data_IF_615832398340
#
_entry.id   IF_615832398340
#
_cell.length_a   1.000
_cell.length_b   1.000
_cell.length_c   1.000
_cell.angle_alpha   90.00
_cell.angle_beta   90.00
_cell.angle_gamma   90.00
#
_symmetry.space_group_name_H-M   'P 1'
#
loop_
_entity.id
_entity.type
_entity.pdbx_description
1 polymer ?
#
# COMPACT_ATOMS: atom_id res chain seq x y z
N UNK A 1 -11.21 -16.96 18.94
CA UNK A 1 -11.25 -16.07 17.62
C UNK A 1 -11.14 -17.00 16.60
N UNK A 2 -12.22 -17.08 15.57
CA UNK A 2 -12.58 -18.40 14.68
C UNK A 2 -11.31 -17.94 14.26
N UNK A 3 -10.02 -18.90 13.59
CA UNK A 3 -9.27 -19.72 12.66
C UNK A 3 -9.43 -20.18 11.28
N UNK A 4 -9.57 -20.06 9.85
CA UNK A 4 -9.86 -20.74 9.09
C UNK A 4 -8.53 -21.44 8.72
N UNK A 5 -8.89 -22.62 7.65
CA UNK A 5 -7.38 -23.44 7.12
C UNK A 5 -8.33 -23.08 5.81
N UNK A 6 -7.26 -22.84 4.95
CA UNK A 6 -7.70 -22.42 3.25
C UNK A 6 -6.39 -23.32 3.03
N UNK A 7 -6.77 -24.49 2.33
CA UNK A 7 -6.35 -25.54 1.67
C UNK A 7 -6.36 -25.41 -0.07
N UNK A 8 -4.93 -25.78 -0.60
CA UNK A 8 -5.34 -25.54 -2.18
C UNK A 8 -4.29 -26.33 -2.73
N UNK A 9 -4.32 -26.95 -3.60
CA UNK A 9 -3.61 -28.19 -4.34
C UNK A 9 -3.43 -27.92 -5.34
N UNK A 10 -2.54 -28.17 -6.36
CA UNK A 10 -1.86 -27.72 -7.33
C UNK A 10 -2.63 -29.15 -8.43
N UNK A 11 -2.98 -28.51 -9.70
CA UNK A 11 -3.49 -29.36 -10.72
C UNK A 11 -2.86 -30.18 -11.16
N UNK A 12 -1.55 -30.05 -11.35
CA UNK A 12 -0.39 -30.71 -11.70
C UNK A 12 0.49 -31.23 -10.72
N UNK A 13 1.51 -32.69 -11.37
CA UNK A 13 2.18 -33.40 -10.39
C UNK A 13 4.06 -32.44 -10.65
N UNK A 14 3.40 -31.14 -11.04
CA UNK A 14 4.75 -30.09 -10.78
C UNK A 14 5.53 -29.92 -9.49
N UNK A 15 6.73 -30.40 -9.53
CA UNK A 15 7.76 -30.05 -8.25
C UNK A 15 7.74 -28.40 -7.92
N UNK A 16 7.32 -27.85 -7.03
CA UNK A 16 7.77 -26.39 -6.89
C UNK A 16 8.92 -26.72 -5.94
N UNK A 17 10.08 -25.43 -6.07
CA UNK A 17 11.10 -25.46 -5.34
C UNK A 17 10.87 -24.31 -3.90
N UNK A 18 11.59 -24.73 -2.83
CA UNK A 18 11.28 -23.60 -1.83
C UNK A 18 11.36 -22.39 -2.10
N UNK A 19 11.71 -22.12 -3.61
CA UNK A 19 11.90 -20.50 -3.51
C UNK A 19 10.51 -20.10 -4.32
N UNK A 20 9.90 -20.99 -5.10
CA UNK A 20 8.90 -20.51 -5.72
C UNK A 20 7.19 -20.85 -4.98
N UNK A 21 7.63 -21.53 -3.79
CA UNK A 21 6.79 -21.78 -2.80
C UNK A 21 6.82 -20.37 -1.69
N UNK A 22 8.01 -19.87 -1.62
CA UNK A 22 7.97 -18.72 -0.32
C UNK A 22 8.29 -17.37 -1.62
N UNK A 23 7.83 -17.18 -3.08
CA UNK A 23 7.36 -16.46 -3.32
C UNK A 23 5.92 -15.81 -3.36
N UNK A 24 5.49 -17.61 -3.71
CA UNK A 24 3.78 -17.35 -4.21
C UNK A 24 3.62 -16.47 -2.37
N UNK A 25 3.76 -17.11 -1.32
CA UNK A 25 3.60 -16.62 -0.10
C UNK A 25 3.58 -15.27 0.43
N UNK A 26 5.00 -14.77 -0.11
CA UNK A 26 5.48 -13.51 -0.38
C UNK A 26 4.26 -12.20 -1.11
N UNK A 27 3.76 -12.81 -1.86
CA UNK A 27 2.83 -12.06 -2.76
C UNK A 27 1.40 -12.54 -2.37
N UNK A 28 1.07 -13.44 -2.09
CA UNK A 28 -0.77 -13.54 -1.45
C UNK A 28 -0.43 -12.60 0.23
N UNK A 29 0.61 -12.54 1.12
CA UNK A 29 0.76 -11.70 2.47
C UNK A 29 1.18 -10.58 2.31
N UNK A 30 2.11 -10.02 1.02
CA UNK A 30 2.07 -8.59 0.45
C UNK A 30 0.52 -8.18 0.15
N UNK A 31 0.22 -8.73 -0.79
CA UNK A 31 -1.46 -8.16 -1.15
C UNK A 31 -2.43 -8.33 -0.16
N UNK A 32 -2.87 -8.83 0.37
CA UNK A 32 -3.35 -9.16 1.65
C UNK A 32 -3.17 -8.11 2.80
N UNK A 33 -1.82 -7.93 2.72
CA UNK A 33 -1.56 -6.45 3.75
C UNK A 33 -2.22 -4.75 3.05
N UNK A 34 -1.68 -5.44 1.53
CA UNK A 34 -1.79 -4.10 0.68
C UNK A 34 -3.97 -4.13 0.65
N UNK A 35 -4.54 -5.28 0.91
CA UNK A 35 -6.02 -4.89 1.01
C UNK A 35 -6.41 -4.52 2.27
N UNK A 36 -5.44 -4.82 3.02
CA UNK A 36 -5.83 -4.61 4.72
C UNK A 36 -5.94 -3.04 4.51
N UNK A 37 -5.09 -2.60 3.50
CA UNK A 37 -4.34 -1.06 4.35
C UNK A 37 -5.54 -0.39 3.57
N UNK A 38 -5.68 -0.41 1.74
CA UNK A 38 -6.83 -0.24 1.13
C UNK A 38 -8.24 -0.03 1.58
N UNK A 39 -8.59 -1.10 2.85
CA UNK A 39 -9.65 -1.13 3.81
C UNK A 39 -9.68 -0.37 4.94
N UNK A 40 -9.00 -0.24 5.15
CA UNK A 40 -8.55 1.01 6.71
C UNK A 40 -8.61 2.29 5.54
N UNK A 41 -7.84 2.73 4.68
CA UNK A 41 -7.99 3.92 3.73
C UNK A 41 -9.23 4.25 3.55
N UNK A 42 -9.90 3.36 2.92
CA UNK A 42 -11.25 3.32 2.44
C UNK A 42 -12.75 3.85 3.53
N UNK A 43 -12.57 2.78 4.44
CA UNK A 43 -13.11 3.36 5.77
C UNK A 43 -12.62 4.57 6.38
N UNK A 44 -12.03 4.98 6.57
CA UNK A 44 -11.23 6.61 7.36
C UNK A 44 -11.92 7.69 6.17
N UNK A 45 -11.77 7.69 4.92
CA UNK A 45 -12.08 8.55 3.57
C UNK A 45 -13.34 8.59 4.09
N UNK A 46 -14.78 7.87 3.98
CA UNK A 46 -15.69 8.64 4.14
C UNK A 46 -16.14 9.73 5.35
N UNK A 47 -15.42 9.99 6.36
CA UNK A 47 -16.02 11.16 7.18
C UNK A 47 -14.25 11.61 7.76
N UNK A 48 -13.46 11.56 6.84
CA UNK A 48 -12.15 12.26 7.19
C UNK A 48 -12.44 13.90 6.60
N UNK A 49 -12.16 14.69 8.09
CA UNK A 49 -11.83 15.69 8.39
C UNK A 49 -11.25 16.53 7.01
N UNK A 50 -11.38 17.47 6.64
CA UNK A 50 -10.21 18.70 5.33
C UNK A 50 -9.18 18.82 5.49
N UNK A 51 -8.94 19.00 7.16
CA UNK A 51 -7.73 18.94 7.63
C UNK A 51 -6.81 17.54 7.96
N UNK A 52 -7.75 16.98 7.37
CA UNK A 52 -6.69 15.31 7.53
C UNK A 52 -6.70 14.75 6.16
N UNK A 53 -5.32 14.58 6.23
CA UNK A 53 -5.35 14.12 4.56
C UNK A 53 -4.19 12.87 3.97
N UNK A 54 -4.47 11.74 3.51
CA UNK A 54 -4.04 10.57 3.67
C UNK A 54 -2.77 11.10 3.09
N UNK A 55 -1.35 10.33 3.54
CA UNK A 55 -0.16 10.41 2.66
C UNK A 55 0.16 9.09 2.56
N UNK A 56 1.41 9.00 1.74
CA UNK A 56 1.90 7.51 1.18
C UNK A 56 3.62 7.65 1.32
N UNK A 57 4.25 7.01 1.89
CA UNK A 57 5.61 7.42 1.69
C UNK A 57 6.36 6.68 0.85
N UNK A 58 7.34 6.83 -0.16
CA UNK A 58 7.94 6.37 -1.02
C UNK A 58 8.86 4.95 -0.44
N UNK A 59 8.96 4.26 0.50
CA UNK A 59 9.17 3.28 1.03
C UNK A 59 8.63 2.45 1.60
N UNK A 60 8.92 1.06 2.40
CA UNK A 60 8.28 0.09 2.63
C UNK A 60 8.94 -0.71 4.02
N UNK A 61 8.53 -0.85 4.71
CA UNK A 61 8.83 -1.54 6.18
C UNK A 61 9.47 -2.27 5.80
N UNK A 62 10.38 -2.67 6.53
CA UNK A 62 11.49 -4.06 6.55
C UNK A 62 10.42 -5.19 7.72
N UNK A 63 10.16 -5.73 7.41
CA UNK A 63 9.87 -6.80 8.31
C UNK A 63 10.34 -7.53 9.24
N UNK A 64 11.78 -7.24 9.45
CA UNK A 64 13.04 -7.64 10.26
C UNK A 64 12.89 -7.14 11.17
N UNK A 65 12.89 -5.48 10.75
CA UNK A 65 12.97 -4.43 11.71
C UNK A 65 12.11 -4.28 12.95
N UNK A 66 12.29 -4.00 13.87
CA UNK A 66 11.21 -3.52 15.15
C UNK A 66 10.85 -2.17 15.01
N UNK A 67 10.17 -1.79 14.47
CA UNK A 67 9.49 0.03 14.83
C UNK A 67 8.82 0.06 16.14
N UNK A 68 9.23 -0.46 17.06
CA UNK A 68 8.81 -0.04 18.25
C UNK A 68 7.94 1.37 19.06
N UNK A 69 9.18 2.59 17.85
CA UNK A 69 8.88 3.67 18.03
C UNK A 69 7.69 4.57 17.30
N UNK A 70 6.95 3.60 16.10
CA UNK A 70 6.07 4.17 15.62
C UNK A 70 5.12 4.15 15.86
N UNK A 71 4.40 5.52 17.03
CA UNK A 71 2.76 5.50 17.52
C UNK A 71 2.55 7.20 16.77
N UNK A 72 1.36 7.24 16.83
CA UNK A 72 0.97 9.31 16.76
C UNK A 72 2.43 9.92 16.51
N UNK A 73 2.58 10.25 15.61
CA UNK A 73 3.67 10.98 15.68
C UNK A 73 2.93 12.82 15.27
N UNK A 74 4.40 13.55 16.30
CA UNK A 74 3.64 14.82 16.15
C UNK A 74 5.27 15.63 15.57
N UNK A 75 5.09 16.49 14.35
CA UNK A 75 6.12 16.67 13.69
C UNK A 75 6.82 18.44 14.46
N UNK A 76 5.95 18.33 15.65
CA UNK A 76 6.11 19.74 16.55
C UNK A 76 7.38 19.20 17.20
N UNK A 77 7.61 17.94 17.21
CA UNK A 77 8.54 16.94 18.10
C UNK A 77 9.42 16.58 17.09
N UNK A 78 10.59 17.05 18.02
CA UNK A 78 12.20 16.98 16.95
C UNK A 78 12.20 15.38 16.65
N UNK A 79 12.28 14.59 18.03
CA UNK A 79 12.12 13.25 17.84
C UNK A 79 11.03 12.34 16.85
N UNK A 80 9.76 12.88 16.82
CA UNK A 80 9.00 12.32 16.01
C UNK A 80 9.00 12.56 14.11
N UNK A 81 9.71 13.94 14.18
CA UNK A 81 10.01 14.45 12.86
C UNK A 81 11.22 13.72 12.60
N UNK A 82 12.55 12.94 13.07
CA UNK A 82 13.33 12.42 12.75
C UNK A 82 12.53 11.03 12.17
N UNK A 83 12.06 10.54 13.23
CA UNK A 83 11.33 9.37 13.22
C UNK A 83 10.69 9.71 11.56
N UNK A 84 9.70 10.24 11.24
CA UNK A 84 8.80 10.97 10.31
C UNK A 84 9.88 10.92 9.24
N UNK A 85 10.96 11.50 9.15
CA UNK A 85 11.64 11.61 7.97
C UNK A 85 12.60 10.05 7.53
N UNK A 86 12.69 9.36 8.61
CA UNK A 86 13.03 8.11 7.94
C UNK A 86 12.15 7.13 7.58
N UNK A 87 10.70 7.29 7.26
CA UNK A 87 10.07 7.16 6.40
C UNK A 87 9.79 6.83 4.92
N UNK A 88 10.62 8.04 4.53
CA UNK A 88 10.94 8.60 3.30
C UNK A 88 10.09 9.89 3.15
N UNK A 89 10.24 9.82 1.32
CA UNK A 89 9.49 11.11 1.01
C UNK A 89 8.38 10.87 0.93
N UNK A 90 6.83 12.10 0.86
CA UNK A 90 5.35 11.88 1.31
C UNK A 90 5.24 12.49 -0.26
N UNK A 91 4.15 11.50 -0.21
CA UNK A 91 2.98 11.58 -1.25
C UNK A 91 1.83 11.60 -1.17
N UNK A 92 0.79 12.87 -0.93
CA UNK A 92 -0.23 13.28 -0.39
C UNK A 92 -1.34 12.67 -1.12
N UNK A 93 -2.24 12.39 -1.13
CA UNK A 93 -3.58 11.66 -1.70
C UNK A 93 -4.03 12.96 -2.68
N UNK A 94 -4.18 14.22 -1.83
CA UNK A 94 -4.51 15.47 -2.65
C UNK A 94 -3.40 16.37 -2.41
N UNK A 95 -3.27 17.46 -3.90
CA UNK A 95 -2.50 18.17 -3.04
C UNK A 95 -2.51 19.17 -2.56
N UNK A 96 -1.51 19.64 -1.62
CA UNK A 96 -1.61 20.29 -0.11
C UNK A 96 0.08 20.56 0.39
N UNK A 97 -0.06 22.25 0.34
CA UNK A 97 0.85 23.42 0.61
C UNK A 97 1.79 22.73 1.61
N UNK A 98 1.06 22.63 3.05
CA UNK A 98 1.59 21.88 3.88
C UNK A 98 2.85 20.97 3.53
N UNK A 99 2.04 19.60 3.34
CA UNK A 99 2.85 18.76 3.08
C UNK A 99 3.66 18.65 1.90
N UNK A 100 3.35 19.90 0.81
CA UNK A 100 4.59 19.55 -0.42
C UNK A 100 5.44 20.39 0.16
N UNK A 101 5.67 21.48 1.15
CA UNK A 101 6.92 22.35 2.11
C UNK A 101 7.26 20.71 2.55
N UNK A 102 7.01 20.10 3.21
CA UNK A 102 7.68 19.12 4.08
C UNK A 102 8.41 17.81 3.59
N UNK A 103 7.72 17.43 2.15
CA UNK A 103 8.12 16.73 0.99
C UNK A 103 9.66 17.18 0.93
N UNK A 104 9.45 19.00 0.20
CA UNK A 104 10.66 19.27 -0.38
C UNK A 104 12.21 19.67 0.64
N UNK A 105 11.83 19.57 1.86
CA UNK A 105 12.48 20.08 2.75
C UNK A 105 13.02 18.81 3.38
N UNK A 106 12.51 17.56 3.46
CA UNK A 106 13.27 15.71 3.72
C UNK A 106 14.09 16.40 2.26
N UNK A 107 13.40 16.12 0.98
CA UNK A 107 14.37 15.88 -0.23
C UNK A 107 15.89 16.79 0.11
N UNK A 108 15.55 17.85 0.29
CA UNK A 108 16.77 18.66 0.05
C UNK A 108 17.59 18.36 0.73
N UNK A 109 17.05 18.07 2.41
CA UNK A 109 17.98 17.69 3.80
C UNK A 109 18.93 16.13 3.23
N UNK A 110 17.99 15.49 2.80
CA UNK A 110 18.76 13.95 1.97
C UNK A 110 19.80 14.19 1.13
N UNK A 111 19.71 15.35 0.32
CA UNK A 111 20.54 15.55 -1.00
C UNK A 111 21.57 16.45 -0.55
N UNK A 112 21.38 17.22 0.40
CA UNK A 112 22.50 17.99 1.02
C UNK A 112 23.43 16.92 1.79
N UNK A 113 22.58 15.35 2.98
CA UNK A 113 23.42 14.93 3.39
C UNK A 113 24.49 14.40 2.81
N UNK A 114 23.82 14.06 1.53
CA UNK A 114 24.81 13.26 0.73
C UNK A 114 25.79 13.89 0.09
N UNK A 115 25.28 15.18 -0.11
CA UNK A 115 26.62 15.85 -1.06
C UNK A 115 27.64 16.09 0.48
N UNK A 116 27.63 16.65 1.57
CA UNK A 116 28.32 16.55 2.94
C UNK A 116 29.23 15.34 2.97
N UNK A 117 28.51 13.87 2.88
CA UNK A 117 29.00 13.06 3.22
C UNK A 117 30.16 12.32 2.46
N UNK A 118 30.28 13.23 0.65
CA UNK A 118 31.38 12.80 0.25
C UNK A 118 32.35 13.45 0.53
N UNK A 119 32.38 14.24 1.37
CA UNK A 119 33.72 15.06 1.72
C UNK A 119 33.64 14.85 3.37
N UNK A 120 33.26 13.79 4.08
CA UNK A 120 33.39 13.68 5.34
C UNK A 120 32.78 14.62 6.48
N UNK A 121 31.68 15.38 5.81
CA UNK A 121 30.96 16.65 6.65
C UNK A 121 29.82 15.72 6.76
N UNK A 122 29.49 15.54 8.73
CA UNK A 122 28.25 14.81 8.97
C UNK A 122 27.53 16.49 9.27
N UNK A 123 26.30 16.04 8.54
CA UNK A 123 25.12 17.05 8.88
C UNK A 123 24.48 16.78 10.09
N UNK A 124 24.29 17.36 11.40
CA UNK A 124 23.17 17.12 12.05
C UNK A 124 21.69 17.02 11.90
N UNK A 125 21.09 15.52 11.73
CA UNK A 125 20.24 15.73 11.17
C UNK A 125 18.64 15.85 12.21
N UNK A 126 19.39 16.16 13.89
CA UNK A 126 18.38 16.75 14.67
C UNK A 126 17.40 18.16 14.04
N UNK A 127 18.50 18.58 13.69
CA UNK A 127 18.18 20.07 12.78
C UNK A 127 16.66 20.09 11.72
N UNK A 128 16.54 19.03 11.33
CA UNK A 128 15.50 18.76 10.43
C UNK A 128 13.93 19.63 11.01
N UNK A 129 13.95 19.95 12.19
CA UNK A 129 12.69 20.47 12.60
C UNK A 129 13.41 21.86 12.46
N UNK A 130 13.89 22.23 12.67
CA UNK A 130 14.92 23.62 12.55
C UNK A 130 13.99 24.14 11.21
N UNK A 131 14.11 23.23 10.24
CA UNK A 131 13.56 24.01 9.01
C UNK A 131 12.39 23.85 8.72
N UNK A 132 11.58 22.69 9.00
CA UNK A 132 10.00 22.17 8.87
C UNK A 132 9.38 22.89 9.54
N UNK A 133 9.93 23.47 10.85
CA UNK A 133 8.60 24.74 12.01
C UNK A 133 8.55 25.75 11.66
N UNK A 134 9.94 26.76 11.07
CA UNK A 134 9.15 27.91 10.52
C UNK A 134 8.81 28.14 9.07
N UNK A 135 8.43 27.00 8.72
CA UNK A 135 7.83 27.10 7.16
C UNK A 135 6.29 25.98 7.33
N UNK A 136 6.06 25.53 8.33
CA UNK A 136 4.76 24.63 8.69
C UNK A 136 3.20 25.18 8.36
N UNK A 137 3.43 26.80 8.97
CA UNK A 137 1.94 27.94 8.77
C UNK A 137 2.52 29.05 8.11
N UNK A 138 3.85 28.72 6.81
CA UNK A 138 3.63 30.21 5.84
C UNK A 138 2.57 29.50 5.00
N UNK A 139 2.30 29.91 4.26
CA UNK A 139 1.82 29.54 2.79
C UNK A 139 2.42 29.57 1.68
N UNK A 140 3.00 31.49 1.68
CA UNK A 140 3.37 32.03 0.25
C UNK A 140 4.82 31.23 -0.40
N UNK A 141 5.55 31.19 0.93
CA UNK A 141 6.80 31.12 0.45
C UNK A 141 7.60 29.32 1.60
N UNK A 142 8.73 29.39 0.76
CA UNK A 142 9.73 28.36 1.58
C UNK A 142 11.05 28.78 1.68
N UNK A 143 11.42 29.31 3.34
CA UNK A 143 12.34 29.98 4.12
C UNK A 143 13.50 29.00 4.19
N UNK A 144 14.47 28.65 3.11
CA UNK A 144 15.81 28.13 3.49
C UNK A 144 16.71 28.78 4.34
N UNK A 145 16.92 29.88 4.53
CA UNK A 145 17.89 31.09 4.53
C UNK A 145 19.09 30.23 5.87
N UNK A 146 18.40 30.06 7.15
CA UNK A 146 18.88 29.02 8.08
C UNK A 146 19.29 27.86 7.72
N UNK A 147 18.64 27.22 7.15
CA UNK A 147 19.59 25.79 6.59
C UNK A 147 20.69 26.04 5.49
N UNK A 148 20.79 27.33 4.68
CA UNK A 148 21.87 27.88 3.80
C UNK A 148 22.86 28.33 4.56
N UNK A 149 22.68 29.23 5.79
CA UNK A 149 23.36 29.57 6.49
C UNK A 149 24.63 28.23 7.43
N UNK A 150 23.99 27.21 8.16
CA UNK A 150 24.04 26.59 8.29
C UNK A 150 25.43 25.31 7.81
N UNK A 151 23.95 25.39 6.82
CA UNK A 151 25.48 24.68 5.70
C UNK A 151 26.79 25.27 5.05
N UNK A 152 26.94 26.10 5.58
CA UNK A 152 27.83 27.55 4.91
C UNK A 152 29.13 27.08 6.21
N UNK A 153 28.25 27.45 7.04
CA UNK A 153 28.98 27.28 8.33
C UNK A 153 29.57 26.19 8.76
N UNK A 154 29.03 24.83 8.34
CA UNK A 154 29.88 23.87 8.18
C UNK A 154 30.80 23.36 7.32
N UNK A 155 30.81 23.91 5.84
CA UNK A 155 31.88 23.83 4.88
C UNK A 155 32.96 24.87 5.09
N UNK A 156 32.90 25.73 6.28
CA UNK A 156 34.01 26.29 6.37
C UNK A 156 34.37 27.51 4.85
N UNK A 157 35.58 27.45 4.82
CA UNK A 157 35.98 28.63 3.51
C UNK A 157 36.33 27.83 2.31
N UNK A 158 37.05 26.64 2.14
CA UNK A 158 37.74 25.57 1.35
C UNK A 158 36.70 24.73 0.37
N UNK A 159 35.63 25.44 0.27
CA UNK A 159 34.44 24.42 -0.55
C UNK A 159 33.21 24.97 -1.64
N UNK A 160 33.85 26.25 -2.31
CA UNK A 160 32.97 27.00 -3.17
C UNK A 160 32.45 26.62 -4.05
N UNK A 161 32.92 25.19 -4.93
CA UNK A 161 31.91 24.74 -5.61
C UNK A 161 31.39 23.69 -5.14
N UNK A 162 31.28 23.25 -3.66
CA UNK A 162 30.20 22.90 -3.23
C UNK A 162 28.86 23.61 -2.33
N UNK A 163 29.38 24.84 -2.69
CA UNK A 163 28.31 26.11 -2.16
C UNK A 163 28.15 26.08 -3.14
N UNK A 164 28.28 26.59 -4.37
CA UNK A 164 27.82 26.95 -5.34
C UNK A 164 26.60 25.23 -5.86
N UNK A 165 26.93 24.15 -5.57
CA UNK A 165 26.00 23.04 -5.81
C UNK A 165 24.73 23.36 -4.97
N UNK A 166 25.17 23.55 -3.42
CA UNK A 166 24.11 23.32 -2.48
C UNK A 166 23.04 24.54 -2.90
N UNK A 167 23.75 26.13 -3.04
CA UNK A 167 22.89 27.43 -4.05
C UNK A 167 21.48 26.68 -4.53
N UNK A 168 22.55 26.13 -6.22
CA UNK A 168 21.40 25.30 -6.74
C UNK A 168 20.61 24.79 -6.53
N UNK A 169 20.73 23.52 -5.64
CA UNK A 169 19.68 22.46 -4.86
C UNK A 169 18.62 22.99 -4.26
N UNK A 170 19.37 24.62 -3.70
CA UNK A 170 18.14 25.29 -2.80
C UNK A 170 17.14 26.24 -3.73
N UNK A 171 17.91 26.84 -4.55
CA UNK A 171 17.19 27.28 -5.69
C UNK A 171 16.20 26.40 -6.65
N UNK A 172 16.43 25.25 -6.69
CA UNK A 172 15.84 24.49 -7.22
C UNK A 172 15.01 24.26 -6.47
N UNK A 173 15.00 23.79 -5.23
CA UNK A 173 13.69 23.60 -4.15
C UNK A 173 12.65 24.65 -4.35
N UNK A 174 13.06 25.43 -3.68
CA UNK A 174 11.96 26.95 -4.16
C UNK A 174 11.28 26.83 -5.38
N UNK A 175 11.96 27.09 -6.84
CA UNK A 175 11.26 26.98 -8.03
C UNK A 175 10.35 25.63 -7.88
N UNK A 176 10.82 24.22 -7.22
CA UNK A 176 9.61 23.29 -7.63
C UNK A 176 8.79 23.91 -6.80
N UNK A 177 8.68 24.47 -5.27
CA UNK A 177 7.67 25.02 -4.99
C UNK A 177 6.91 26.18 -5.46
N UNK A 178 7.35 27.08 -6.16
CA UNK A 178 6.73 27.75 -6.76
C UNK A 178 5.85 27.27 -7.98
N UNK A 179 6.25 26.49 -8.72
CA UNK A 179 5.68 25.27 -9.97
C UNK A 179 4.52 25.18 -8.88
N UNK A 180 4.21 24.70 -8.07
CA UNK A 180 3.66 24.16 -6.99
C UNK A 180 2.19 25.05 -6.61
N UNK A 181 2.48 25.97 -6.36
CA UNK A 181 1.75 27.82 -6.10
C UNK A 181 1.19 28.14 -7.46
N UNK A 182 1.85 27.98 -8.51
CA UNK A 182 1.43 28.45 -9.41
C UNK A 182 0.05 27.62 -10.20
N UNK A 183 0.16 26.06 -9.44
CA UNK A 183 -0.76 24.93 -10.02
C UNK A 183 -1.81 25.00 -8.64
N UNK A 184 -1.94 26.08 -7.82
CA UNK A 184 -3.35 25.71 -6.96
C UNK A 184 -4.55 26.46 -7.79
N UNK A 185 -4.71 27.33 -8.66
CA UNK A 185 -6.16 27.29 -9.71
C UNK A 185 -6.19 26.03 -10.02
N UNK A 186 -5.25 25.01 -10.71
CA UNK A 186 -5.75 23.63 -11.67
C UNK A 186 -5.56 22.83 -10.44
N UNK A 187 -5.47 22.73 -9.66
CA UNK A 187 -6.15 21.93 -8.62
C UNK A 187 -7.11 22.02 -8.51
N UNK A 188 -7.67 23.90 -7.56
CA UNK A 188 -9.25 23.95 -7.75
C UNK A 188 -10.51 23.37 -8.76
N UNK A 189 -9.83 23.55 -9.69
CA UNK A 189 -10.32 23.50 -10.88
C UNK A 189 -10.64 21.74 -10.95
N UNK A 190 -9.66 21.06 -10.89
CA UNK A 190 -9.88 19.70 -10.84
C UNK A 190 -10.87 19.09 -9.89
N UNK A 191 -10.98 19.55 -8.68
CA UNK A 191 -11.18 19.09 -7.40
C UNK A 191 -13.07 19.89 -7.62
N UNK A 192 -13.68 20.87 -8.29
CA UNK A 192 -14.83 20.92 -8.36
C UNK A 192 -15.17 20.30 -10.04
N UNK A 193 -14.60 19.30 -10.86
CA UNK A 193 -14.77 18.81 -11.90
C UNK A 193 -15.48 17.36 -11.61
N UNK A 194 -17.02 16.93 -12.05
CA UNK A 194 -17.76 16.28 -11.97
C UNK A 194 -16.85 15.35 -13.19
N UNK A 195 -17.41 13.87 -13.07
CA UNK A 195 -17.12 12.19 -13.45
C UNK A 195 -16.73 12.81 -15.18
N UNK A 196 -17.73 13.52 -15.89
CA UNK A 196 -17.82 13.58 -16.88
C UNK A 196 -16.66 14.80 -17.54
N UNK A 197 -16.27 15.57 -16.92
CA UNK A 197 -15.98 16.86 -17.34
C UNK A 197 -13.71 16.31 -16.44
N UNK A 198 -14.09 15.82 -15.94
CA UNK A 198 -12.32 14.82 -15.78
C UNK A 198 -11.82 13.71 -17.09
N UNK A 199 -13.29 13.21 -17.47
CA UNK A 199 -12.78 12.00 -18.43
C UNK A 199 -12.79 12.69 -19.71
N UNK A 200 -13.33 14.21 -20.10
CA UNK A 200 -13.18 14.30 -20.83
C UNK A 200 -11.29 15.88 -20.98
N UNK A 201 -11.37 16.06 -19.93
CA UNK A 201 -9.66 17.08 -19.31
C UNK A 201 -8.88 15.97 -19.93
N UNK A 202 -8.93 14.78 -19.29
CA UNK A 202 -7.72 13.57 -19.54
C UNK A 202 -7.33 12.99 -21.17
N UNK A 203 -8.72 13.25 -21.83
CA UNK A 203 -8.07 13.31 -23.47
C UNK A 203 -6.88 14.03 -23.66
N UNK A 204 -6.83 15.04 -23.25
CA UNK A 204 -5.54 15.95 -23.44
C UNK A 204 -4.09 15.33 -22.65
N UNK A 205 -3.08 14.78 -23.46
CA UNK A 205 -1.99 14.23 -22.94
C UNK A 205 -1.37 15.53 -21.54
N UNK A 206 -0.87 16.56 -22.44
CA UNK A 206 -0.54 17.32 -21.04
C UNK A 206 -1.44 17.04 -19.52
N UNK A 207 -2.68 17.21 -19.39
CA UNK A 207 -3.67 17.17 -18.52
C UNK A 207 -3.85 16.01 -17.64
N UNK A 208 -3.35 15.02 -18.54
CA UNK A 208 -2.89 13.83 -18.05
C UNK A 208 -1.88 13.44 -17.23
N UNK A 209 -0.78 13.81 -17.85
CA UNK A 209 0.52 13.76 -16.77
C UNK A 209 0.21 14.84 -15.70
N UNK A 210 -0.33 16.29 -16.07
CA UNK A 210 -0.72 16.77 -14.81
C UNK A 210 -0.85 16.15 -13.41
N UNK A 211 -2.62 15.14 -13.89
CA UNK A 211 -3.33 14.37 -12.99
C UNK A 211 -2.38 13.44 -12.33
N UNK A 212 -1.30 12.79 -13.41
CA UNK A 212 -0.14 11.73 -13.37
C UNK A 212 0.16 12.12 -11.92
N UNK A 213 0.77 13.24 -12.12
CA UNK A 213 1.86 13.86 -11.23
C UNK A 213 1.32 14.37 -9.89
N UNK A 214 0.26 15.21 -9.71
CA UNK A 214 -0.05 15.24 -8.56
C UNK A 214 -1.53 14.48 -7.95
N UNK A 215 -2.45 13.97 -8.38
CA UNK A 215 -3.43 12.92 -7.93
C UNK A 215 -3.08 11.43 -8.21
N UNK A 216 -2.89 10.96 -9.42
CA UNK A 216 -2.32 9.42 -9.48
C UNK A 216 -0.95 9.11 -8.80
N UNK A 217 -0.14 9.97 -8.41
CA UNK A 217 1.14 9.70 -7.38
C UNK A 217 1.19 8.63 -6.49
N UNK A 218 0.34 9.23 -5.79
CA UNK A 218 -0.57 8.18 -4.42
C UNK A 218 -0.74 6.76 -5.08
N UNK A 219 -1.77 6.64 -6.01
CA UNK A 219 -1.64 5.18 -6.10
C UNK A 219 -0.51 4.48 -6.86
N UNK A 220 -0.24 5.28 -7.82
CA UNK A 220 1.11 4.75 -8.47
C UNK A 220 2.42 4.33 -7.29
N UNK A 221 2.22 5.05 -6.35
CA UNK A 221 3.36 4.55 -5.43
C UNK A 221 2.67 3.27 -4.41
N UNK A 222 1.13 3.59 -4.04
CA UNK A 222 0.74 2.49 -3.88
C UNK A 222 0.87 0.97 -4.25
N UNK A 223 0.77 0.96 -5.52
CA UNK A 223 0.53 -0.26 -6.38
C UNK A 223 2.24 -0.79 -6.17
N UNK A 224 3.53 0.10 -6.19
CA UNK A 224 4.55 -0.41 -6.46
C UNK A 224 5.12 -0.92 -5.36
N UNK A 225 5.00 -0.50 -4.14
CA UNK A 225 5.36 -1.07 -2.78
C UNK A 225 4.89 -2.00 -2.41
N UNK A 226 5.48 -3.34 -1.87
CA UNK A 226 5.08 -4.44 -1.31
C UNK A 226 4.31 -4.28 -0.02
N UNK A 227 4.77 -3.14 0.74
CA UNK A 227 4.15 -2.91 1.99
C UNK A 227 4.13 -1.22 2.07
N UNK A 228 3.20 -0.65 1.41
CA UNK A 228 2.70 0.71 1.24
C UNK A 228 2.71 1.38 2.56
N UNK A 229 3.54 2.11 3.02
CA UNK A 229 3.36 2.65 4.60
C UNK A 229 2.40 3.96 4.36
N UNK A 230 1.07 3.91 4.64
CA UNK A 230 -0.33 5.04 4.54
C UNK A 230 -0.16 5.48 5.75
N UNK A 231 -0.57 7.00 5.90
CA UNK A 231 -0.88 8.02 7.16
C UNK A 231 -1.86 8.39 6.91
N UNK A 232 -2.73 8.96 8.05
CA UNK A 232 -3.57 10.42 7.79
C UNK A 232 -2.96 11.31 8.47
N UNK A 233 -2.51 12.40 8.05
CA UNK A 233 -1.77 13.79 8.28
C UNK A 233 -3.05 14.92 8.38
N UNK A 234 -2.44 15.66 10.24
CA UNK A 234 -3.52 16.64 10.13
C UNK A 234 -2.72 17.46 9.97
N UNK A 235 -3.31 18.77 9.44
CA UNK A 235 -2.38 19.63 8.51
C UNK A 235 -2.57 20.63 9.92
N UNK A 236 -3.58 20.69 10.42
CA UNK A 236 -3.73 21.57 11.62
C UNK A 236 -2.71 21.43 12.92
N UNK A 237 -3.23 20.27 13.28
CA UNK A 237 -1.96 19.81 14.39
C UNK A 237 -0.78 19.25 14.13
N UNK A 238 -0.36 18.88 12.79
CA UNK A 238 0.72 18.50 12.59
C UNK A 238 1.20 16.94 13.24
N UNK A 239 0.00 16.26 13.27
CA UNK A 239 -0.24 15.00 13.77
C UNK A 239 -0.10 14.16 12.59
N UNK A 240 0.22 12.99 12.95
CA UNK A 240 0.60 11.40 12.28
C UNK A 240 -0.31 10.54 13.01
N UNK A 241 -1.12 9.89 11.84
CA UNK A 241 -1.38 8.45 12.00
C UNK A 241 -1.08 7.47 11.24
N UNK A 242 -0.52 6.33 11.32
CA UNK A 242 -0.11 5.25 10.42
C UNK A 242 -1.75 4.49 10.21
N UNK A 243 -1.90 3.79 9.13
CA UNK A 243 -2.60 2.82 9.53
C UNK A 243 -2.17 1.80 9.54
N UNK A 244 -3.05 0.42 9.57
CA UNK A 244 -2.47 -0.76 9.49
C UNK A 244 -1.21 -0.97 10.69
N UNK A 245 -0.69 -0.16 12.12
CA UNK A 245 0.32 -0.21 12.37
C UNK A 245 0.14 -1.61 13.42
N UNK A 246 -0.49 -2.34 13.39
CA UNK A 246 -0.29 -3.78 13.73
C UNK A 246 -0.10 -4.78 13.54
N UNK A 247 0.27 -4.48 11.93
CA UNK A 247 1.14 -5.36 11.05
C UNK A 247 2.30 -5.03 11.04
N UNK A 248 3.00 -3.52 12.16
CA UNK A 248 4.11 -3.22 11.75
C UNK A 248 4.90 -3.14 13.48
N UNK A 249 3.90 -3.41 14.44
CA UNK A 249 4.30 -3.79 15.56
C UNK A 249 4.52 -4.61 16.51
N UNK A 250 5.41 -5.35 16.47
CA UNK A 250 5.55 -6.56 17.27
C UNK A 250 4.86 -7.44 18.71
N UNK A 251 4.92 -5.95 19.57
CA UNK A 251 4.15 -5.84 20.55
C UNK A 251 2.57 -5.91 20.52
N UNK A 252 2.14 -5.57 19.24
CA UNK A 252 0.66 -5.48 18.45
C UNK A 252 0.58 -7.17 18.05
N UNK A 253 1.90 -7.56 17.82
CA UNK A 253 1.85 -9.13 16.59
C UNK A 253 1.25 -10.22 17.53
N UNK A 254 1.64 -10.41 18.87
CA UNK A 254 0.50 -11.37 19.40
C UNK A 254 -0.57 -11.25 19.96
N UNK A 255 -1.11 -12.47 19.05
CA UNK A 255 -2.80 -12.38 19.31
C UNK A 255 -3.96 -11.93 18.42
N UNK A 256 -2.90 -11.00 17.26
CA UNK A 256 -4.02 -10.65 16.40
C UNK A 256 -4.30 -11.65 15.15
N UNK A 257 -5.55 -11.76 15.48
CA UNK A 257 -6.57 -12.91 14.23
C UNK A 257 -6.33 -12.05 12.82
N UNK A 258 -5.99 -11.40 12.76
CA UNK A 258 -6.17 -10.71 11.31
C UNK A 258 -4.73 -10.66 10.22
N UNK A 259 -4.01 -11.83 10.61
CA UNK A 259 -2.76 -12.32 9.68
C UNK A 259 -2.85 -13.64 9.31
N UNK A 260 -2.40 -13.70 8.41
CA UNK A 260 -2.14 -14.98 7.24
C UNK A 260 -0.92 -15.46 7.92
N UNK A 261 -1.21 -17.03 8.86
CA UNK A 261 -0.10 -17.90 9.29
C UNK A 261 0.12 -18.89 8.32
N UNK A 262 1.43 -19.34 8.13
CA UNK A 262 1.28 -20.82 6.95
C UNK A 262 1.48 -21.72 8.38
N UNK A 263 0.41 -22.92 8.13
CA UNK A 263 0.45 -24.27 9.04
C UNK A 263 1.65 -25.56 8.37
N UNK A 264 1.33 -25.21 6.98
CA UNK A 264 1.88 -26.72 6.53
C UNK A 264 1.90 -26.55 5.32
N UNK A 265 3.65 -26.55 4.66
CA UNK A 265 3.80 -26.81 2.98
C UNK A 265 4.12 -28.29 2.57
N UNK A 266 3.45 -29.05 2.20
CA UNK A 266 3.59 -30.68 2.23
C UNK A 266 4.14 -30.73 0.69
N UNK A 267 5.20 -31.51 0.54
CA UNK A 267 6.18 -31.42 -0.59
C UNK A 267 5.89 -32.25 -1.46
N UNK A 268 5.01 -33.32 -1.17
CA UNK A 268 4.47 -34.25 -1.59
C UNK A 268 3.72 -33.54 -3.04
N UNK A 269 4.43 -34.12 -3.94
CA UNK A 269 3.76 -34.46 -5.55
C UNK A 269 2.28 -34.91 -5.64
N UNK A 270 1.24 -34.21 -6.19
CA UNK A 270 0.67 -32.60 -6.75
C UNK A 270 0.91 -31.40 -5.15
N UNK A 271 1.72 -30.45 -5.33
CA UNK A 271 2.21 -29.37 -3.70
C UNK A 271 0.98 -29.45 -3.41
N UNK A 272 0.71 -29.33 -1.76
CA UNK A 272 -0.22 -29.00 -0.58
C UNK A 272 -0.19 -28.00 -0.24
N UNK A 273 -0.42 -26.73 0.06
CA UNK A 273 -0.37 -25.83 1.12
C UNK A 273 -1.58 -25.83 1.51
N UNK A 274 -1.38 -25.16 2.79
CA UNK A 274 -2.59 -25.35 4.17
C UNK A 274 -1.89 -24.16 5.03
N UNK A 275 -2.96 -23.55 4.30
CA UNK A 275 -2.85 -21.67 4.81
C UNK A 275 -3.75 -21.45 6.15
N UNK A 276 -3.05 -21.28 7.24
CA UNK A 276 -4.19 -20.72 8.40
C UNK A 276 -4.47 -19.45 8.08
N UNK A 277 -5.30 -18.91 8.41
CA UNK A 277 -5.60 -17.38 8.18
C UNK A 277 -6.56 -17.07 9.11
N UNK A 278 -6.68 -15.89 9.41
CA UNK A 278 -7.77 -15.47 10.12
C UNK A 278 -9.11 -14.77 9.62
N UNK A 279 -10.28 -14.81 10.14
CA UNK A 279 -11.64 -14.34 9.83
C UNK A 279 -11.57 -13.05 8.50
N UNK A 280 -11.21 -12.30 8.96
CA UNK A 280 -11.17 -10.88 8.31
C UNK A 280 -10.11 -11.31 6.61
N UNK A 281 -9.19 -12.32 6.71
CA UNK A 281 -8.11 -12.70 5.84
C UNK A 281 -8.87 -13.66 5.00
N UNK A 282 -9.40 -14.87 5.49
CA UNK A 282 -10.49 -15.48 5.04
C UNK A 282 -11.34 -15.09 3.84
N UNK A 283 -11.97 -14.13 4.25
CA UNK A 283 -13.41 -13.39 3.92
C UNK A 283 -12.53 -12.44 2.73
N UNK A 284 -11.27 -12.03 2.42
CA UNK A 284 -11.00 -11.52 1.03
C UNK A 284 -10.47 -12.51 0.31
N UNK A 285 -9.46 -13.52 0.75
CA UNK A 285 -8.84 -14.96 0.10
C UNK A 285 -10.03 -15.16 -0.46
N UNK A 286 -10.91 -15.88 0.09
CA UNK A 286 -12.60 -16.24 -0.36
C UNK A 286 -13.21 -15.24 -1.62
N UNK A 287 -13.40 -14.37 -1.51
CA UNK A 287 -14.08 -13.23 -2.53
C UNK A 287 -12.92 -13.56 -3.86
N UNK A 288 -11.76 -13.39 -3.64
CA UNK A 288 -10.56 -12.99 -4.41
C UNK A 288 -10.90 -14.51 -5.64
N UNK A 289 -10.49 -15.76 -4.76
CA UNK A 289 -10.32 -16.85 -5.46
C UNK A 289 -11.33 -17.60 -5.90
N UNK A 290 -12.81 -17.04 -5.62
CA UNK A 290 -13.88 -16.33 -6.22
C UNK A 290 -14.24 -15.95 -7.37
N UNK A 291 -13.28 -14.79 -7.82
CA UNK A 291 -13.67 -14.59 -8.50
C UNK A 291 -12.54 -15.21 -9.88
N UNK A 292 -11.29 -15.55 -9.45
CA UNK A 292 -10.59 -16.31 -10.12
C UNK A 292 -11.22 -17.54 -10.90
N UNK A 293 -11.73 -18.09 -9.99
CA UNK A 293 -12.80 -19.63 -10.39
C UNK A 293 -13.80 -19.20 -11.51
N UNK A 294 -14.41 -18.57 -11.38
CA UNK A 294 -15.09 -17.81 -12.14
C UNK A 294 -14.51 -17.20 -13.58
N UNK A 295 -13.52 -16.57 -13.42
CA UNK A 295 -13.01 -16.10 -14.84
C UNK A 295 -12.27 -17.69 -15.68
N UNK A 296 -11.65 -18.65 -15.04
CA UNK A 296 -11.62 -20.23 -15.45
C UNK A 296 -12.48 -20.52 -15.91
N UNK A 297 -13.74 -20.67 -15.31
CA UNK A 297 -15.25 -21.56 -15.70
C UNK A 297 -15.51 -20.45 -16.93
N UNK A 298 -15.61 -19.31 -17.15
CA UNK A 298 -15.91 -18.70 -18.08
C UNK A 298 -15.07 -18.92 -19.27
N UNK A 299 -14.20 -19.08 -19.02
CA UNK A 299 -12.80 -19.59 -20.25
C UNK A 299 -13.13 -20.78 -21.29
N UNK A 300 -13.33 -21.96 -19.81
CA UNK A 300 -13.70 -23.34 -20.33
C UNK A 300 -15.04 -23.28 -20.89
N UNK A 301 -16.16 -22.61 -20.42
CA UNK A 301 -17.44 -22.83 -21.37
C UNK A 301 -17.22 -22.24 -22.58
N UNK A 302 -16.33 -21.17 -22.62
CA UNK A 302 -16.23 -20.61 -24.25
C UNK A 302 -15.44 -21.21 -25.18
N UNK A 303 -14.58 -22.23 -24.49
CA UNK A 303 -13.85 -23.46 -25.43
C UNK A 303 -14.93 -24.36 -25.75
N UNK A 304 -15.39 -25.28 -24.62
CA UNK A 304 -16.81 -26.02 -24.80
C UNK A 304 -17.14 -25.82 -25.99
N UNK A 305 -17.92 -24.15 -26.27
CA UNK A 305 -18.37 -23.71 -27.18
C UNK A 305 -18.04 -24.08 -28.77
N UNK A 306 -16.69 -24.07 -28.91
CA UNK A 306 -15.41 -24.55 -30.03
C UNK A 306 -14.84 -25.66 -30.29
N UNK A 307 -14.82 -26.95 -29.59
CA UNK A 307 -14.49 -28.48 -29.45
C UNK A 307 -16.04 -28.92 -29.69
N UNK A 308 -15.42 -30.03 -30.65
CA UNK A 308 -16.48 -31.49 -30.72
C UNK A 308 -15.76 -32.64 -30.10
N UNK A 309 -16.93 -33.45 -29.64
CA UNK A 309 -16.46 -34.78 -28.82
C UNK A 309 -16.14 -34.81 -27.78
N UNK A 310 -14.97 -35.95 -27.23
CA UNK A 310 -14.61 -36.55 -26.09
C UNK A 310 -14.31 -35.23 -25.33
N UNK A 311 -13.51 -34.39 -25.71
CA UNK A 311 -12.96 -32.91 -24.83
C UNK A 311 -14.10 -31.75 -24.34
N UNK A 312 -15.45 -32.30 -25.35
CA UNK A 312 -16.53 -31.60 -24.61
C UNK A 312 -17.21 -31.92 -23.12
N UNK A 313 -16.80 -32.90 -23.26
CA UNK A 313 -17.26 -33.82 -21.99
C UNK A 313 -16.44 -33.92 -20.79
N UNK A 314 -14.87 -33.76 -21.19
CA UNK A 314 -14.37 -33.48 -20.60
C UNK A 314 -13.79 -31.84 -19.54
N UNK A 315 -14.52 -30.90 -20.59
CA UNK A 315 -14.80 -29.70 -19.84
C UNK A 315 -15.95 -29.60 -19.36
N UNK A 316 -16.88 -29.92 -19.63
CA UNK A 316 -17.94 -30.30 -18.92
C UNK A 316 -18.12 -30.47 -17.48
N UNK A 317 -17.44 -31.74 -17.02
CA UNK A 317 -17.08 -32.09 -15.37
C UNK A 317 -16.28 -31.20 -15.15
N UNK A 318 -15.55 -30.26 -15.47
CA UNK A 318 -13.94 -29.18 -14.72
C UNK A 318 -14.68 -28.22 -14.78
N UNK A 319 -16.03 -28.24 -14.85
CA UNK A 319 -17.29 -26.74 -15.37
C UNK A 319 -17.58 -27.17 -13.64
N UNK A 320 -18.22 -28.56 -13.63
CA UNK A 320 -19.46 -28.76 -12.72
C UNK A 320 -18.28 -28.65 -11.15
N UNK A 321 -17.24 -29.59 -11.70
CA UNK A 321 -16.24 -29.31 -10.27
C UNK A 321 -16.34 -28.15 -10.11
N UNK A 322 -15.96 -27.06 -10.53
CA UNK A 322 -15.58 -25.65 -10.56
C UNK A 322 -17.22 -25.12 -9.79
N UNK A 323 -18.33 -25.53 -9.92
CA UNK A 323 -19.22 -24.85 -9.32
C UNK A 323 -19.07 -25.37 -8.17
N UNK A 324 -19.15 -26.77 -7.76
CA UNK A 324 -19.30 -27.11 -6.64
C UNK A 324 -18.23 -26.49 -5.62
N UNK A 325 -16.91 -26.35 -6.24
CA UNK A 325 -15.89 -25.81 -5.40
C UNK A 325 -16.33 -24.47 -5.32
N UNK A 326 -16.66 -23.22 -5.82
CA UNK A 326 -16.71 -21.99 -5.78
C UNK A 326 -18.06 -21.92 -4.84
N UNK A 327 -19.68 -23.19 -5.03
CA UNK A 327 -20.52 -23.24 -3.99
C UNK A 327 -19.68 -23.34 -2.48
N UNK A 328 -19.04 -24.11 -2.50
CA UNK A 328 -18.34 -24.56 -1.09
C UNK A 328 -17.57 -23.83 -0.97
N UNK A 329 -17.08 -22.28 -0.76
CA UNK A 329 -16.13 -20.98 -1.22
C UNK A 329 -17.09 -20.16 -0.58
N UNK A 330 -17.72 -19.97 -1.02
CA UNK A 330 -19.57 -18.65 -1.41
C UNK A 330 -19.57 -18.36 0.39
N UNK A 331 -20.02 -19.38 1.39
CA UNK A 331 -19.70 -19.68 2.89
C UNK A 331 -19.31 -18.70 3.80
N UNK A 332 -17.94 -18.60 3.09
CA UNK A 332 -16.91 -17.89 3.43
C UNK A 332 -16.61 -16.68 3.15
N UNK A 333 -17.59 -16.18 2.21
CA UNK A 333 -17.21 -14.61 1.78
C UNK A 333 -18.25 -13.62 2.53
N UNK A 334 -17.75 -12.71 3.31
CA UNK A 334 -17.98 -12.12 4.24
C UNK A 334 -18.22 -10.88 3.56
N UNK A 335 -19.14 -9.65 4.00
CA UNK A 335 -19.33 -8.35 3.33
C UNK A 335 -17.66 -7.46 2.91
N UNK A 336 -18.00 -7.42 1.92
CA UNK A 336 -16.47 -6.89 1.51
C UNK A 336 -16.25 -5.22 2.20
N UNK A 337 -15.61 -5.16 3.23
CA UNK A 337 -15.32 -3.66 3.67
C UNK A 337 -15.09 -2.62 3.02
N UNK A 338 -14.00 -2.79 1.35
CA UNK A 338 -14.25 -2.40 0.86
C UNK A 338 -15.24 -1.80 -0.15
N UNK A 339 -16.30 -2.36 -0.46
CA UNK A 339 -17.67 -2.17 -1.51
C UNK A 339 -18.50 -1.67 -0.30
N UNK A 340 -18.15 -1.46 1.07
CA UNK A 340 -19.03 -0.98 1.95
C UNK A 340 -18.99 0.36 2.08
N UNK A 341 -17.91 0.68 1.93
CA UNK A 341 -17.88 1.98 2.30
C UNK A 341 -17.28 2.73 1.51
N UNK A 342 -16.78 2.21 0.01
CA UNK A 342 -16.05 2.41 -1.90
C UNK A 342 -17.94 3.17 -1.82
N UNK A 343 -19.01 2.48 -1.56
CA UNK A 343 -19.66 3.83 -2.45
C UNK A 343 -20.12 4.96 -1.94
N UNK A 344 -19.62 5.44 -0.45
CA UNK A 344 -19.65 6.48 0.10
C UNK A 344 -18.96 8.09 -0.09
N UNK A 345 -18.09 7.24 -0.86
CA UNK A 345 -16.78 8.23 -0.99
C UNK A 345 -17.50 9.05 -2.16
N UNK A 346 -17.48 10.12 -2.33
CA UNK A 346 -18.32 11.60 -2.96
C UNK A 346 -17.29 11.68 -3.72
N UNK A 347 -15.60 11.30 -3.85
CA UNK A 347 -14.57 11.96 -5.05
C UNK A 347 -14.65 10.67 -5.85
N UNK A 348 -15.55 10.89 -7.15
CA UNK A 348 -15.26 9.95 -7.99
C UNK A 348 -13.74 9.92 -8.54
N UNK A 349 -12.63 10.91 -9.04
CA UNK A 349 -11.59 10.44 -9.18
C UNK A 349 -10.56 9.87 -7.96
N UNK A 350 -10.97 9.60 -6.48
CA UNK A 350 -10.33 8.50 -5.48
C UNK A 350 -11.04 7.97 -5.99
N UNK A 351 -12.30 7.33 -5.62
CA UNK A 351 -13.42 6.32 -5.75
C UNK A 351 -12.70 5.63 -6.95
N UNK A 352 -12.56 6.12 -8.11
CA UNK A 352 -11.93 5.49 -9.29
C UNK A 352 -10.29 4.97 -9.33
N UNK A 353 -9.68 5.34 -8.49
CA UNK A 353 -8.42 5.02 -8.45
C UNK A 353 -8.50 3.98 -7.46
N UNK A 354 -9.32 4.00 -5.97
CA UNK A 354 -9.40 3.08 -4.96
C UNK A 354 -9.89 1.71 -6.13
N UNK A 355 -10.81 1.74 -6.82
CA UNK A 355 -11.01 0.41 -7.55
C UNK A 355 -9.97 -0.08 -8.23
N UNK A 356 -9.40 0.96 -9.29
CA UNK A 356 -8.35 0.47 -9.77
C UNK A 356 -6.67 -0.60 -8.99
N UNK A 357 -6.59 0.11 -7.87
CA UNK A 357 -5.76 -0.43 -6.98
C UNK A 357 -6.41 -1.94 -6.16
N UNK A 358 -7.74 -1.87 -6.03
CA UNK A 358 -8.39 -3.38 -5.42
C UNK A 358 -8.82 -4.45 -6.59
N UNK A 359 -8.36 -3.78 -7.79
CA UNK A 359 -8.79 -4.46 -9.25
C UNK A 359 -7.51 -5.20 -8.99
N UNK A 360 -6.11 -4.42 -8.56
CA UNK A 360 -4.83 -4.74 -9.45
C UNK A 360 -4.25 -5.69 -8.30
N UNK A 361 -4.67 -5.21 -6.82
CA UNK A 361 -4.60 -6.70 -5.67
C UNK A 361 -5.23 -7.95 -6.01
N UNK A 362 -6.22 -8.11 -6.62
CA UNK A 362 -7.09 -9.11 -6.66
C UNK A 362 -6.40 -9.58 -8.15
N UNK A 363 -6.29 -9.03 -9.08
CA UNK A 363 -5.34 -9.74 -10.47
C UNK A 363 -3.94 -10.42 -10.19
N UNK A 364 -3.35 -9.80 -9.38
CA UNK A 364 -1.93 -10.24 -9.13
C UNK A 364 -2.00 -11.57 -7.86
N UNK A 365 -3.25 -11.37 -7.19
CA UNK A 365 -3.18 -13.25 -6.15
C UNK A 365 -4.04 -14.05 -7.28
N UNK A 366 -4.44 -13.57 -8.11
CA UNK A 366 -5.50 -14.58 -9.20
C UNK A 366 -4.65 -15.26 -10.26
N UNK A 367 -3.69 -14.45 -11.02
CA UNK A 367 -2.22 -14.68 -11.47
C UNK A 367 -1.28 -15.53 -11.33
N UNK A 368 -0.94 -15.09 -9.39
CA UNK A 368 -0.22 -15.77 -8.82
C UNK A 368 -0.78 -17.39 -8.58
N UNK A 369 -1.70 -17.17 -8.50
CA UNK A 369 -2.66 -18.66 -8.29
C UNK A 369 -2.88 -19.41 -9.96
N UNK A 370 -3.41 -18.68 -10.23
CA UNK A 370 -3.19 -19.33 -11.75
C UNK A 370 -1.83 -19.94 -12.64
N UNK A 371 -0.88 -19.07 -12.28
CA UNK A 371 0.78 -19.17 -13.15
C UNK A 371 1.05 -20.39 -11.78
N UNK A 372 0.70 -20.49 -11.24
CA UNK A 372 0.90 -21.67 -10.30
C UNK A 372 0.27 -23.14 -10.20
N UNK A 373 -0.95 -22.95 -10.83
CA UNK A 373 -2.13 -24.24 -11.18
C UNK A 373 -2.55 -24.36 -9.56
N UNK A 374 -2.53 -23.37 -8.77
CA UNK A 374 -3.58 -23.49 -7.47
C UNK A 374 -5.40 -22.95 -7.51
N UNK A 375 -5.28 -22.61 -8.89
CA UNK A 375 -7.16 -22.12 -9.14
C UNK A 375 -7.34 -22.68 -10.13
N UNK A 376 -7.78 -23.96 -8.97
CA UNK A 376 -8.66 -25.09 -9.86
C UNK A 376 -9.71 -25.48 -8.53
N UNK A 377 -10.61 -26.49 -8.90
CA UNK A 377 -11.21 -27.21 -8.27
C UNK A 377 -10.82 -27.45 -6.77
N UNK A 378 -9.69 -28.07 -6.60
CA UNK A 378 -8.90 -28.88 -5.19
C UNK A 378 -8.89 -27.62 -3.94
N UNK A 379 -9.49 -26.55 -4.14
CA UNK A 379 -9.05 -25.27 -3.43
C UNK A 379 -10.56 -25.69 -2.15
N UNK A 380 -10.28 -25.64 -0.82
CA UNK A 380 -11.05 -26.37 0.21
C UNK A 380 -11.03 -25.46 1.52
N UNK A 381 -11.84 -24.71 1.66
CA UNK A 381 -11.53 -23.78 3.31
C UNK A 381 -12.31 -24.76 4.33
N UNK A 382 -11.76 -24.24 5.64
CA UNK A 382 -12.24 -25.28 6.46
C UNK A 382 -12.46 -24.51 7.93
N UNK A 383 -12.81 -24.21 9.47
CA UNK A 383 -12.99 -23.96 10.71
C UNK A 383 -11.93 -24.83 11.12
N UNK A 384 -10.92 -24.11 12.13
CA UNK A 384 -10.28 -24.51 12.95
C UNK A 384 -10.68 -24.62 14.21
N UNK A 385 -11.08 -25.98 14.59
CA UNK A 385 -11.70 -26.13 15.80
C UNK A 385 -10.10 -26.30 16.97
N UNK A 386 -10.64 -24.74 17.93
CA UNK A 386 -9.69 -24.80 18.93
C UNK A 386 -10.00 -25.79 19.80
N UNK A 387 -8.47 -26.84 19.94
CA UNK A 387 -8.80 -27.69 21.20
C UNK A 387 -9.57 -27.23 22.28
N UNK A 388 -10.20 -27.41 22.55
CA UNK A 388 -10.92 -27.55 24.37
C UNK A 388 -9.73 -27.26 24.96
N UNK A 389 -9.61 -26.69 25.87
CA UNK A 389 -8.32 -26.17 26.79
C UNK A 389 -8.24 -27.74 27.81
N UNK A 390 -7.25 -28.50 27.49
CA UNK A 390 -7.30 -29.35 29.14
C UNK A 390 -6.94 -28.14 29.92
N UNK A 391 -7.60 -28.00 31.20
CA UNK A 391 -7.61 -27.77 32.27
C UNK A 391 -6.61 -28.75 32.55
N UNK A 392 -5.43 -27.86 33.51
CA UNK A 392 -4.18 -28.75 34.21
C UNK A 392 -4.80 -29.15 35.08
N UNK A 393 -4.91 -30.44 35.50
CA UNK A 393 -5.59 -31.62 36.32
C UNK A 393 -4.78 -30.65 37.88
N UNK A 394 -5.86 -30.51 38.46
CA UNK A 394 -4.90 -29.78 39.78
C UNK A 394 -4.79 -31.08 40.38
N UNK A 395 -3.33 -31.48 41.07
CA UNK A 395 -2.91 -32.40 41.64
C UNK A 395 -1.78 -31.86 42.73
#
# INVERSE_FOLDING_TARGET
MSRFNLKIKQSSNKYLSPWKISYILDNLTSEYYKKYVLDQLTEKLEDLPETQIPIIFNGSFDLYNQYSKLKNFNINNRTDTENFYYLGDLVSLKPNIKIKKIELIFKLHRDLYSSLKKIDIKMDRSKILDYIWPNFNINEEINLENLLEYIILLLGKDNDKLKTEIHKKIDKTKKEFDIFLDNLINFKLIDEMNEKEFDEFLKNPANKNFVNKYYNAFFDTYIRYSRPIIAIFDTEKGTLNILAIEFIKESLLEGNSEKIEIKEISKNSPTLMDIMVGYIAIGFLANTILLGLGLRKNRLEKQSQKNDGSDKEVIAQEVINLREAMSGIEKFTHENKFNKYIVNIEDYKIKRNLKKVNNNINDKIIETLDKNEFLNPNVKITTVENPSGEQPDSE
#
